data_IF_379522299566
#
_entry.id   IF_379522299566
#
_cell.length_a   1.000
_cell.length_b   1.000
_cell.length_c   1.000
_cell.angle_alpha   90.00
_cell.angle_beta   90.00
_cell.angle_gamma   90.00
#
_symmetry.space_group_name_H-M   'P 1'
#
loop_
_entity.id
_entity.type
_entity.pdbx_description
1 polymer ?
#
# COMPACT_ATOMS: atom_id res chain seq x y z
N UNK A 1 5.28 -24.62 -1.52
CA UNK A 1 4.25 -23.12 -0.47
C UNK A 1 4.84 -22.36 -1.09
N UNK A 2 3.97 -21.59 -1.33
CA UNK A 2 5.00 -19.77 -1.44
C UNK A 2 5.45 -19.10 -0.59
N UNK A 3 6.61 -18.41 -1.01
CA UNK A 3 7.37 -17.75 0.34
C UNK A 3 7.52 -16.13 -0.14
N UNK A 4 7.03 -15.57 0.80
CA UNK A 4 6.88 -13.65 0.80
C UNK A 4 8.21 -12.97 0.71
N UNK A 5 8.15 -12.47 -0.50
CA UNK A 5 9.61 -11.92 -0.62
C UNK A 5 10.70 -13.24 -1.26
N UNK A 6 10.21 -14.21 -2.20
CA UNK A 6 10.72 -15.09 -2.81
C UNK A 6 12.18 -14.46 -3.63
N UNK A 7 13.31 -14.45 -4.32
CA UNK A 7 13.80 -14.22 -5.06
C UNK A 7 13.28 -14.14 -6.86
N UNK A 8 13.54 -12.98 -7.53
CA UNK A 8 13.31 -12.94 -8.94
C UNK A 8 14.30 -13.77 -9.45
N UNK A 9 13.85 -15.06 -10.79
CA UNK A 9 14.49 -15.47 -11.05
C UNK A 9 14.39 -15.28 -13.11
N UNK A 10 13.37 -14.85 -13.25
CA UNK A 10 13.54 -14.53 -14.48
C UNK A 10 11.77 -13.06 -14.60
N UNK A 11 12.49 -12.61 -15.35
CA UNK A 11 11.42 -11.44 -16.26
C UNK A 11 10.90 -11.71 -17.55
N UNK A 12 9.29 -11.40 -17.47
CA UNK A 12 8.54 -12.16 -18.60
C UNK A 12 8.04 -10.37 -19.22
N UNK A 13 8.16 -10.04 -20.64
CA UNK A 13 7.38 -8.75 -20.63
C UNK A 13 6.11 -9.13 -21.79
N UNK A 14 4.82 -9.19 -21.43
CA UNK A 14 3.40 -9.10 -22.14
C UNK A 14 3.23 -7.56 -22.61
N UNK A 15 2.35 -7.75 -23.43
CA UNK A 15 1.85 -6.53 -24.50
C UNK A 15 1.76 -4.95 -23.04
N UNK A 16 1.17 -5.50 -22.09
CA UNK A 16 1.14 -4.32 -20.98
C UNK A 16 1.20 -4.43 -19.92
N UNK A 17 2.20 -5.77 -19.65
CA UNK A 17 2.74 -6.14 -18.03
C UNK A 17 4.06 -6.56 -18.19
N UNK A 18 4.54 -6.74 -17.12
CA UNK A 18 6.07 -7.15 -16.53
C UNK A 18 5.41 -8.51 -15.74
N UNK A 19 6.28 -9.39 -16.01
CA UNK A 19 5.87 -10.38 -14.93
C UNK A 19 7.18 -10.82 -14.02
N UNK A 20 7.41 -10.44 -13.01
CA UNK A 20 8.33 -11.32 -12.37
C UNK A 20 8.42 -12.73 -11.91
N UNK A 21 9.09 -13.46 -12.77
CA UNK A 21 9.04 -14.99 -12.09
C UNK A 21 10.03 -15.71 -10.68
N UNK A 22 9.04 -15.73 -9.82
CA UNK A 22 9.60 -16.17 -8.75
C UNK A 22 10.78 -17.32 -8.50
N UNK A 23 11.37 -17.46 -7.65
CA UNK A 23 11.93 -18.97 -7.36
C UNK A 23 11.19 -20.28 -6.49
N UNK A 24 10.00 -19.72 -5.97
CA UNK A 24 9.35 -20.72 -5.28
C UNK A 24 7.84 -20.61 -6.59
N UNK A 25 8.23 -20.92 -7.49
CA UNK A 25 7.33 -21.15 -8.94
C UNK A 25 6.42 -19.62 -8.92
N UNK A 26 5.72 -18.86 -8.44
CA UNK A 26 5.08 -17.99 -8.22
C UNK A 26 5.36 -16.70 -9.70
N UNK A 27 4.48 -16.26 -10.22
CA UNK A 27 4.63 -15.03 -10.90
C UNK A 27 3.82 -13.68 -10.12
N UNK A 28 4.65 -12.70 -10.13
CA UNK A 28 3.79 -11.63 -9.88
C UNK A 28 3.72 -9.89 -10.95
N UNK A 29 2.70 -9.77 -11.21
CA UNK A 29 2.26 -9.13 -12.43
C UNK A 29 2.20 -7.35 -11.80
N UNK A 30 3.25 -6.61 -12.76
CA UNK A 30 3.08 -4.87 -12.99
C UNK A 30 2.80 -4.97 -13.98
N UNK A 31 1.48 -3.22 -14.08
CA UNK A 31 1.49 -2.80 -15.33
C UNK A 31 3.41 -2.41 -15.68
N UNK A 32 3.23 -2.52 -16.97
CA UNK A 32 4.53 -2.38 -18.08
C UNK A 32 5.24 -0.72 -17.22
N UNK A 33 3.98 0.31 -16.99
CA UNK A 33 4.48 1.65 -16.58
C UNK A 33 5.22 1.84 -15.79
N UNK A 34 5.21 0.84 -14.62
CA UNK A 34 5.38 0.79 -12.88
C UNK A 34 7.27 0.28 -13.57
N UNK A 35 7.80 -0.15 -14.18
CA UNK A 35 8.96 -0.22 -14.51
C UNK A 35 9.57 1.25 -14.78
N UNK A 36 9.02 1.98 -15.13
CA UNK A 36 9.36 3.54 -15.85
C UNK A 36 9.07 3.67 -17.31
N UNK A 37 8.87 5.33 -17.80
CA UNK A 37 8.56 4.92 -18.64
C UNK A 37 9.72 4.61 -20.13
N UNK A 38 11.06 4.80 -19.18
CA UNK A 38 12.05 4.49 -20.37
C UNK A 38 12.69 2.79 -20.74
N UNK A 39 11.87 2.29 -19.27
CA UNK A 39 11.76 0.19 -19.91
C UNK A 39 10.32 0.12 -20.97
N UNK A 40 9.54 0.92 -20.60
CA UNK A 40 8.42 0.83 -21.68
C UNK A 40 8.47 0.78 -22.61
N UNK A 41 9.19 1.84 -22.85
CA UNK A 41 9.86 1.93 -24.40
C UNK A 41 11.23 1.19 -25.28
N UNK A 42 11.74 0.48 -24.25
CA UNK A 42 12.85 -0.60 -24.69
C UNK A 42 11.98 -1.33 -25.70
N UNK A 43 13.22 -1.52 -26.19
CA UNK A 43 12.99 -3.23 -27.23
C UNK A 43 13.10 -4.62 -26.62
N UNK A 44 12.84 -5.88 -27.26
CA UNK A 44 12.93 -6.78 -26.43
C UNK A 44 14.62 -7.19 -26.40
N UNK A 45 15.64 -7.20 -26.73
CA UNK A 45 17.10 -7.07 -26.30
C UNK A 45 17.60 -6.05 -25.45
N UNK A 46 17.10 -4.84 -25.17
CA UNK A 46 17.10 -4.05 -24.35
C UNK A 46 16.79 -4.45 -23.06
N UNK A 47 15.37 -5.03 -22.84
CA UNK A 47 14.34 -5.48 -21.86
C UNK A 47 15.59 -6.64 -21.47
N UNK A 48 15.74 -7.78 -22.17
CA UNK A 48 16.56 -8.85 -21.58
C UNK A 48 17.63 -8.40 -20.85
N UNK A 49 18.17 -6.91 -20.80
CA UNK A 49 19.63 -6.57 -19.86
C UNK A 49 19.10 -6.58 -18.52
N UNK A 50 18.37 -6.58 -18.10
CA UNK A 50 17.52 -6.28 -16.97
C UNK A 50 18.79 -7.49 -15.55
N UNK A 51 19.02 -6.53 -14.77
CA UNK A 51 19.85 -7.30 -12.80
C UNK A 51 18.74 -7.15 -11.87
N UNK A 52 19.34 -7.88 -11.22
CA UNK A 52 18.73 -8.66 -9.91
C UNK A 52 19.60 -7.28 -9.18
N UNK A 53 18.29 -7.15 -7.95
CA UNK A 53 19.19 -6.44 -6.63
C UNK A 53 20.32 -7.43 -5.68
N UNK A 54 21.34 -6.96 -5.11
CA UNK A 54 22.12 -7.89 -4.20
C UNK A 54 21.13 -9.08 -3.54
N UNK A 55 20.01 -8.58 -2.59
CA UNK A 55 19.37 -9.11 -2.03
C UNK A 55 18.04 -10.09 -2.69
N UNK A 56 18.35 -10.32 -4.41
CA UNK A 56 17.29 -10.94 -5.18
C UNK A 56 15.93 -10.71 -5.50
N UNK A 57 15.37 -9.03 -4.09
CA UNK A 57 13.50 -9.10 -4.45
C UNK A 57 13.58 -8.14 -5.20
N UNK A 58 14.78 -7.40 -6.12
CA UNK A 58 14.53 -6.18 -7.00
C UNK A 58 15.00 -6.37 -8.24
N UNK A 59 14.31 -6.32 -9.24
CA UNK A 59 14.98 -5.63 -10.81
C UNK A 59 15.05 -4.45 -11.13
N UNK A 60 16.48 -4.03 -11.39
CA UNK A 60 17.20 -3.06 -12.54
C UNK A 60 16.95 -3.32 -13.90
N UNK A 61 17.14 -1.75 -14.73
CA UNK A 61 17.36 -2.16 -15.99
C UNK A 61 18.53 -0.49 -16.60
N UNK A 62 19.75 -1.32 -16.21
CA UNK A 62 20.77 -0.57 -16.61
C UNK A 62 20.75 0.23 -17.41
N UNK A 63 20.16 0.05 -18.57
CA UNK A 63 20.48 0.39 -19.97
C UNK A 63 19.40 1.72 -19.74
N UNK A 64 18.30 1.55 -18.75
CA UNK A 64 17.69 2.51 -18.48
C UNK A 64 17.51 3.88 -17.67
N UNK A 65 19.23 3.81 -17.17
CA UNK A 65 19.57 4.85 -16.43
C UNK A 65 18.95 4.76 -15.51
N UNK A 66 18.17 3.64 -14.86
CA UNK A 66 16.58 3.69 -13.47
C UNK A 66 17.65 2.38 -12.94
N UNK A 67 18.32 2.50 -11.57
CA UNK A 67 18.69 2.08 -10.54
C UNK A 67 18.64 1.98 -9.51
N UNK A 68 18.06 1.76 -7.96
CA UNK A 68 17.81 1.42 -7.11
C UNK A 68 18.45 0.04 -6.32
N UNK A 69 18.40 0.70 -5.08
CA UNK A 69 19.17 -0.15 -4.35
C UNK A 69 17.87 -1.84 -3.95
N UNK A 70 16.65 -1.05 -4.57
CA UNK A 70 15.11 -1.96 -3.85
C UNK A 70 15.05 -2.52 -5.51
N UNK A 71 15.05 -2.20 -6.59
CA UNK A 71 14.83 -2.41 -7.62
C UNK A 71 14.13 -1.62 -8.72
N UNK A 72 14.15 -1.17 -9.64
CA UNK A 72 12.73 -0.32 -10.26
C UNK A 72 11.72 -0.96 -10.20
N UNK A 73 11.53 -1.78 -10.24
CA UNK A 73 10.21 -3.10 -9.48
C UNK A 73 10.61 -4.00 -8.56
N UNK A 74 9.99 -3.87 -7.50
CA UNK A 74 10.71 -4.63 -6.06
C UNK A 74 9.10 -5.77 -5.60
N UNK A 75 9.63 -7.07 -5.43
CA UNK A 75 8.84 -8.10 -5.21
C UNK A 75 8.01 -7.80 -3.80
N UNK A 76 7.98 -6.88 -2.69
CA UNK A 76 7.50 -6.83 -2.02
C UNK A 76 6.27 -6.20 -2.15
N UNK A 77 6.58 -4.83 -3.58
CA UNK A 77 5.40 -3.68 -3.47
C UNK A 77 4.31 -4.55 -4.70
N UNK A 78 4.97 -5.86 -5.10
CA UNK A 78 4.18 -6.55 -6.46
C UNK A 78 3.79 -6.98 -5.29
N UNK A 79 3.55 -7.94 -4.26
CA UNK A 79 3.19 -9.11 -2.86
C UNK A 79 2.26 -8.17 -2.22
N UNK A 80 2.61 -6.79 -1.77
CA UNK A 80 1.13 -6.14 -1.08
C UNK A 80 0.57 -5.65 -1.94
N UNK A 81 0.68 -5.02 -3.19
CA UNK A 81 -0.47 -4.75 -4.35
C UNK A 81 -1.48 -5.89 -4.81
N UNK A 82 -0.43 -7.23 -5.00
CA UNK A 82 -1.48 -8.24 -5.28
C UNK A 82 -2.12 -8.68 -3.64
N UNK A 83 -1.99 -8.66 -2.74
CA UNK A 83 -2.55 -9.07 -1.64
C UNK A 83 -3.82 -7.75 -1.31
N UNK A 84 -3.78 -6.70 -1.87
CA UNK A 84 -4.63 -5.90 -1.57
C UNK A 84 -5.85 -5.57 -2.87
N UNK A 85 -5.63 -6.21 -4.10
CA UNK A 85 -6.15 -6.24 -5.30
C UNK A 85 -6.75 -7.62 -4.63
N UNK A 86 -6.85 -8.73 -4.18
CA UNK A 86 -7.15 -9.89 -4.07
C UNK A 86 -8.56 -9.55 -3.10
N UNK A 87 -8.20 -8.68 -1.38
CA UNK A 87 -8.68 -8.55 -0.39
C UNK A 87 -10.13 -7.08 -1.30
N UNK A 88 -9.96 -6.25 -2.30
CA UNK A 88 -10.78 -5.85 -2.71
C UNK A 88 -11.79 -6.20 -3.87
N UNK A 89 -10.85 -7.61 -4.88
CA UNK A 89 -11.78 -8.17 -5.36
C UNK A 89 -12.63 -8.80 -4.79
N UNK A 90 -12.40 -9.47 -3.45
CA UNK A 90 -13.64 -9.78 -2.50
C UNK A 90 -14.33 -8.95 -1.99
N UNK A 91 -14.64 -7.84 -1.47
CA UNK A 91 -15.06 -7.03 -1.08
C UNK A 91 -16.22 -6.40 -2.08
N UNK A 92 -15.83 -6.50 -3.38
CA UNK A 92 -16.66 -6.27 -5.23
C UNK A 92 -17.52 -7.01 -5.18
N UNK A 93 -17.04 -8.86 -4.66
CA UNK A 93 -17.91 -9.75 -5.23
C UNK A 93 -19.28 -9.78 -3.76
N UNK A 94 -18.14 -9.29 -2.51
CA UNK A 94 -19.90 -8.76 -1.52
C UNK A 94 -20.45 -7.77 -1.65
N UNK A 95 -20.45 -7.44 -3.00
CA UNK A 95 -21.25 -5.79 -3.08
C UNK A 95 -20.77 -4.76 -1.98
N UNK A 96 -19.38 -4.85 -1.80
CA UNK A 96 -18.91 -3.69 -0.83
C UNK A 96 -19.47 -3.51 0.72
N UNK A 97 -20.55 -4.83 0.64
CA UNK A 97 -20.22 -5.16 2.32
C UNK A 97 -18.74 -5.58 3.05
N UNK A 98 -17.96 -5.03 3.94
CA UNK A 98 -17.41 -5.12 4.47
C UNK A 98 -17.65 -6.25 5.60
N UNK A 99 -18.56 -6.18 6.35
CA UNK A 99 -18.89 -6.75 7.48
C UNK A 99 -18.94 -8.64 6.15
N UNK A 100 -19.46 -9.16 5.47
CA UNK A 100 -19.08 -10.08 4.92
C UNK A 100 -18.07 -10.77 4.68
N UNK A 101 -16.85 -9.91 4.71
CA UNK A 101 -15.30 -10.23 4.48
C UNK A 101 -14.83 -11.42 5.74
N UNK A 102 -13.55 -11.98 5.35
CA UNK A 102 -13.19 -13.15 6.03
C UNK A 102 -12.46 -11.60 7.30
N UNK A 103 -11.17 -11.76 8.37
CA UNK A 103 -10.89 -10.86 9.07
C UNK A 103 -9.57 -10.57 8.47
N UNK A 104 -9.22 -11.36 7.58
CA UNK A 104 -7.73 -11.39 7.16
C UNK A 104 -8.12 -10.09 5.59
N UNK A 105 -8.83 -9.91 4.88
CA UNK A 105 -9.67 -9.37 4.21
C UNK A 105 -9.72 -8.04 4.36
N UNK A 106 -10.94 -8.02 5.53
CA UNK A 106 -11.12 -6.77 6.53
C UNK A 106 -10.00 -6.02 6.51
N UNK A 107 -8.87 -6.52 7.05
CA UNK A 107 -7.81 -6.19 7.77
C UNK A 107 -6.74 -5.46 6.57
N UNK A 108 -6.88 -6.21 5.47
CA UNK A 108 -6.39 -5.54 4.04
C UNK A 108 -7.20 -4.11 3.37
N UNK A 109 -8.04 -4.79 3.31
CA UNK A 109 -8.90 -3.63 2.80
C UNK A 109 -8.86 -2.05 3.49
N UNK A 110 -9.07 -1.90 5.13
CA UNK A 110 -8.71 -0.91 5.82
C UNK A 110 -7.27 -0.39 5.86
N UNK A 111 -6.44 -1.01 5.68
CA UNK A 111 -4.69 -1.24 5.42
C UNK A 111 -4.47 -0.56 3.65
N UNK A 112 -5.27 -0.85 2.95
CA UNK A 112 -5.28 -0.42 1.55
C UNK A 112 -6.08 1.17 1.47
N UNK A 113 -7.36 1.24 1.96
CA UNK A 113 -8.11 2.39 2.25
C UNK A 113 -7.19 3.26 2.73
N UNK A 114 -6.19 3.20 4.06
CA UNK A 114 -5.96 4.22 4.80
C UNK A 114 -4.59 4.60 3.67
N UNK A 115 -3.63 3.77 3.63
CA UNK A 115 -2.65 3.94 2.19
C UNK A 115 -3.07 5.45 1.25
N UNK A 116 -4.49 4.54 0.43
CA UNK A 116 -4.55 4.87 -0.52
C UNK A 116 -5.26 6.66 -0.30
N UNK A 117 -5.97 6.96 0.79
CA UNK A 117 -6.46 8.19 1.39
C UNK A 117 -5.36 9.05 1.90
N UNK A 118 -4.20 7.93 2.33
CA UNK A 118 -3.41 8.87 3.46
C UNK A 118 -2.12 9.49 2.31
N UNK A 119 -2.16 8.85 1.34
CA UNK A 119 -1.29 9.17 0.56
C UNK A 119 -1.65 10.36 -0.93
N UNK A 120 -2.86 10.07 -0.89
CA UNK A 120 -3.78 11.06 -1.64
C UNK A 120 -3.89 12.48 -1.35
N UNK A 121 -4.71 12.87 0.00
CA UNK A 121 -5.01 13.79 0.77
C UNK A 121 -5.26 14.02 2.34
N UNK A 122 -4.08 12.99 2.60
CA UNK A 122 -3.89 12.75 3.96
C UNK A 122 -5.09 12.14 4.44
N UNK A 123 -4.65 11.97 6.12
CA UNK A 123 -5.78 11.16 7.26
C UNK A 123 -6.27 11.85 7.60
N UNK A 124 -7.06 12.85 7.17
CA UNK A 124 -8.38 13.27 7.22
C UNK A 124 -9.15 12.84 5.96
N UNK A 125 -8.40 12.80 5.08
CA UNK A 125 -9.34 11.98 3.38
C UNK A 125 -10.00 10.88 3.78
N UNK A 126 -9.22 9.59 5.07
CA UNK A 126 -9.48 8.56 5.15
C UNK A 126 -10.55 8.80 6.10
N UNK A 127 -10.51 9.52 7.16
CA UNK A 127 -12.35 9.60 8.15
C UNK A 127 -12.95 10.39 6.89
N UNK A 128 -13.05 11.03 6.46
CA UNK A 128 -14.06 12.21 5.45
C UNK A 128 -14.84 11.22 4.62
N UNK A 129 -13.71 10.09 4.22
CA UNK A 129 -14.17 8.95 2.83
C UNK A 129 -14.83 7.40 3.56
N UNK A 130 -14.35 7.09 4.88
CA UNK A 130 -14.59 5.85 5.27
C UNK A 130 -15.37 6.29 7.08
N UNK A 131 -15.11 7.09 7.20
CA UNK A 131 -15.52 7.56 8.76
C UNK A 131 -14.39 6.77 9.89
N UNK A 132 -15.50 7.21 11.00
CA UNK A 132 -14.39 6.88 12.57
C UNK A 132 -13.82 5.08 12.29
N UNK A 133 -14.95 4.38 12.05
CA UNK A 133 -14.76 2.77 12.04
C UNK A 133 -13.65 2.30 11.19
N UNK A 134 -13.36 2.99 10.15
CA UNK A 134 -12.04 2.64 9.46
C UNK A 134 -11.08 3.09 9.66
N UNK A 135 -10.82 4.28 10.55
CA UNK A 135 -9.61 4.64 11.01
C UNK A 135 -9.41 3.71 12.12
N UNK A 136 -10.47 3.02 13.07
CA UNK A 136 -9.79 1.70 13.81
C UNK A 136 -9.91 0.80 13.63
N UNK A 137 -10.41 0.09 12.35
CA UNK A 137 -10.17 -0.84 11.94
C UNK A 137 -8.45 -0.58 11.09
N UNK A 138 -8.26 0.60 10.75
CA UNK A 138 -6.79 0.38 10.22
C UNK A 138 -5.74 0.75 12.03
N UNK A 139 -6.04 1.26 12.45
CA UNK A 139 -4.96 0.88 13.84
C UNK A 139 -4.62 -0.61 14.30
N UNK A 140 -6.27 -1.34 14.20
CA UNK A 140 -6.48 -2.52 14.29
C UNK A 140 -5.32 -3.47 13.56
N UNK A 141 -5.29 -3.45 12.49
CA UNK A 141 -4.31 -3.89 11.23
C UNK A 141 -3.23 -3.74 11.03
N UNK A 142 -2.89 -2.15 11.44
CA UNK A 142 -1.29 -2.01 11.67
C UNK A 142 -0.41 -2.55 13.03
N UNK A 143 -1.75 -2.30 13.97
CA UNK A 143 -0.84 -2.90 15.49
C UNK A 143 -0.71 -4.49 15.04
N UNK A 144 -2.22 -5.36 14.36
CA UNK A 144 -1.43 -6.85 13.88
C UNK A 144 -0.50 -7.00 13.33
N UNK A 145 -0.43 -6.29 12.00
CA UNK A 145 1.18 -6.32 11.32
C UNK A 145 2.28 -5.88 11.63
N UNK A 146 2.66 -5.35 12.85
CA UNK A 146 3.88 -4.99 13.79
C UNK A 146 4.51 -3.50 12.91
N UNK A 147 3.37 -2.59 12.35
CA UNK A 147 3.71 -1.69 11.68
C UNK A 147 3.53 -0.34 12.70
N UNK A 148 4.61 -0.08 13.61
CA UNK A 148 5.03 0.50 14.67
C UNK A 148 5.32 1.77 14.43
N UNK A 149 5.91 2.13 13.37
CA UNK A 149 6.16 3.74 12.71
C UNK A 149 4.89 4.76 12.18
N UNK A 150 3.74 3.70 11.31
CA UNK A 150 2.47 4.14 10.96
C UNK A 150 1.97 4.12 12.02
N UNK A 151 1.58 2.97 12.82
CA UNK A 151 0.81 3.30 13.39
C UNK A 151 1.01 4.47 15.14
N UNK A 152 1.80 4.64 15.11
CA UNK A 152 2.07 5.56 16.17
C UNK A 152 2.01 6.70 15.52
N UNK A 153 2.37 7.32 14.15
CA UNK A 153 1.33 7.98 13.31
C UNK A 153 0.02 8.39 13.64
N UNK A 154 -0.87 7.55 13.22
CA UNK A 154 -1.73 7.37 12.72
C UNK A 154 -2.54 7.12 14.35
N UNK A 155 -1.76 6.80 15.26
CA UNK A 155 -2.36 7.33 17.04
C UNK A 155 -2.19 8.67 17.41
N UNK A 156 -1.14 9.17 17.06
CA UNK A 156 -1.09 10.37 17.30
C UNK A 156 -2.32 11.63 16.62
N UNK A 157 -2.07 11.25 15.50
CA UNK A 157 -2.97 12.04 14.76
C UNK A 157 -4.64 11.84 15.24
N UNK A 158 -5.23 10.37 15.76
CA UNK A 158 -5.93 10.00 16.29
C UNK A 158 -6.56 10.63 17.19
N UNK A 159 -5.42 10.57 18.14
CA UNK A 159 -5.23 11.29 19.72
C UNK A 159 -5.98 12.88 19.77
N UNK A 160 -5.90 13.66 18.81
CA UNK A 160 -6.08 15.28 18.70
C UNK A 160 -7.79 15.10 17.69
N UNK A 161 -7.64 14.78 16.80
CA UNK A 161 -8.83 14.70 15.59
C UNK A 161 -9.96 13.59 16.21
N UNK A 162 -9.69 12.05 16.50
CA UNK A 162 -10.83 10.93 17.19
C UNK A 162 -12.06 12.36 18.22
N UNK A 163 -11.52 12.85 19.14
CA UNK A 163 -12.30 13.40 20.26
C UNK A 163 -13.45 14.83 19.51
N UNK A 164 -12.63 15.14 18.16
CA UNK A 164 -13.44 16.58 17.72
C UNK A 164 -14.56 15.32 16.59
N UNK A 165 -14.21 14.39 15.79
CA UNK A 165 -15.01 13.45 15.37
C UNK A 165 -15.92 12.92 15.88
N UNK A 166 -15.88 12.18 16.71
CA UNK A 166 -16.95 11.61 17.70
C UNK A 166 -17.78 12.61 18.58
N UNK A 167 -17.80 13.93 18.66
CA UNK A 167 -18.22 14.78 19.49
C UNK A 167 -19.52 14.61 19.20
N UNK A 168 -20.96 14.98 20.03
CA UNK A 168 -22.26 14.97 19.78
C UNK A 168 -22.53 16.70 18.71
N UNK A 169 -21.74 17.04 18.76
CA UNK A 169 -22.22 18.66 17.93
C UNK A 169 -21.60 18.48 16.41
N UNK A 170 -20.90 17.21 16.27
CA UNK A 170 -20.02 16.73 14.97
C UNK A 170 -21.05 15.92 13.66
N UNK A 171 -21.59 15.92 12.98
CA UNK A 171 -22.47 15.73 12.16
C UNK A 171 -22.02 15.41 11.03
N UNK A 172 -20.71 16.00 10.32
CA UNK A 172 -20.24 16.16 9.13
C UNK A 172 -18.71 16.59 8.95
N UNK A 173 -18.46 16.16 7.72
CA UNK A 173 -16.74 16.62 7.53
C UNK A 173 -16.12 17.78 7.80
N UNK A 174 -17.58 18.50 7.44
CA UNK A 174 -17.56 19.62 7.67
C UNK A 174 -17.26 20.37 8.70
N UNK A 175 -18.04 19.68 9.80
CA UNK A 175 -17.96 20.26 11.05
C UNK A 175 -16.50 19.90 12.01
N UNK A 176 -15.88 18.90 11.38
CA UNK A 176 -14.35 18.62 11.54
C UNK A 176 -13.82 19.32 11.04
N UNK A 177 -13.56 19.50 9.72
CA UNK A 177 -12.72 20.90 9.02
C UNK A 177 -13.11 22.40 9.78
N UNK A 178 -14.10 22.63 10.44
CA UNK A 178 -14.21 23.91 11.03
C UNK A 178 -13.90 23.65 12.92
N UNK A 179 -14.29 22.61 13.09
CA UNK A 179 -13.44 22.83 14.35
C UNK A 179 -11.37 22.41 14.68
N UNK A 180 -11.18 21.92 13.29
CA UNK A 180 -9.72 22.04 13.47
C UNK A 180 -9.30 23.41 13.33
N UNK A 181 -9.80 24.14 12.25
CA UNK A 181 -9.52 25.78 11.64
C UNK A 181 -9.62 26.43 13.12
N UNK A 182 -10.41 26.47 13.70
CA UNK A 182 -11.11 27.14 14.84
C UNK A 182 -10.25 26.41 16.41
N UNK A 183 -9.35 25.84 16.33
CA UNK A 183 -8.51 25.17 16.87
C UNK A 183 -6.91 25.49 16.76
N UNK A 184 -6.89 25.92 15.69
CA UNK A 184 -5.48 26.03 15.04
C UNK A 184 -4.65 24.96 14.91
N UNK A 185 -5.33 23.86 14.49
CA UNK A 185 -4.68 22.72 13.81
C UNK A 185 -4.20 22.04 12.88
N UNK A 186 -4.36 23.15 12.06
CA UNK A 186 -4.15 22.41 10.49
C UNK A 186 -2.56 22.10 9.91
N UNK A 187 -1.69 23.57 10.86
CA UNK A 187 -0.29 22.78 10.68
C UNK A 187 -0.03 21.20 11.08
N UNK A 188 -0.52 21.09 12.11
CA UNK A 188 -0.22 19.86 13.17
C UNK A 188 -0.58 18.90 12.14
N UNK A 189 -1.86 19.21 11.47
CA UNK A 189 -2.26 17.75 10.34
C UNK A 189 -1.34 17.58 9.33
N UNK A 190 -0.99 18.24 8.60
CA UNK A 190 0.08 18.53 7.35
C UNK A 190 1.71 17.79 8.04
N UNK A 191 1.90 18.40 9.12
CA UNK A 191 2.90 17.11 10.15
C UNK A 191 2.51 15.64 9.82
N UNK A 192 1.41 15.79 10.44
CA UNK A 192 1.31 14.41 10.54
C UNK A 192 1.13 13.34 9.45
N UNK A 193 0.56 14.19 7.73
CA UNK A 193 0.57 13.75 6.56
C UNK A 193 1.89 13.42 6.22
N UNK A 194 2.72 14.43 6.54
CA UNK A 194 4.56 14.03 6.26
C UNK A 194 5.12 13.07 6.95
N UNK A 195 4.93 12.99 8.12
CA UNK A 195 5.35 12.06 8.83
C UNK A 195 4.22 10.42 8.31
N UNK A 196 2.95 10.49 8.14
CA UNK A 196 2.33 8.89 7.72
C UNK A 196 3.27 8.60 6.09
N UNK A 197 3.32 9.70 4.94
CA UNK A 197 4.42 9.28 3.69
C UNK A 197 5.86 8.98 4.17
N UNK A 198 6.41 9.24 4.96
CA UNK A 198 7.68 8.98 5.38
C UNK A 198 7.46 7.40 6.22
N UNK A 199 6.61 7.35 7.31
CA UNK A 199 6.28 5.72 8.00
C UNK A 199 5.76 4.26 6.82
N UNK A 200 4.64 4.98 6.13
CA UNK A 200 3.58 3.92 5.68
C UNK A 200 4.52 2.87 4.83
N UNK A 201 5.74 3.84 4.04
CA UNK A 201 6.86 3.08 3.23
C UNK A 201 7.31 1.34 4.32
N UNK A 202 7.11 0.93 4.88
CA UNK A 202 7.14 -0.34 6.14
C UNK A 202 6.36 -1.18 5.82
N UNK A 203 4.81 -1.02 5.13
CA UNK A 203 3.81 -1.50 4.82
C UNK A 203 4.22 -2.54 3.79
N UNK A 204 5.16 -1.94 2.50
CA UNK A 204 5.07 -3.20 1.24
C UNK A 204 6.03 -4.38 1.87
N UNK A 205 6.42 -4.49 2.99
CA UNK A 205 7.36 -5.64 3.68
C UNK A 205 6.67 -6.22 4.39
N UNK A 206 6.00 -5.55 5.63
CA UNK A 206 5.07 -5.78 6.76
C UNK A 206 4.25 -6.88 6.34
N UNK A 207 3.04 -6.54 4.97
CA UNK A 207 1.82 -6.54 4.40
C UNK A 207 2.12 -8.30 4.05
N UNK A 208 2.68 -8.16 3.20
CA UNK A 208 3.35 -10.18 2.38
C UNK A 208 4.12 -10.90 3.47
N UNK A 209 4.75 -9.96 4.85
CA UNK A 209 5.40 -11.15 5.73
C UNK A 209 4.56 -11.66 7.04
N UNK A 210 3.20 -10.72 7.26
CA UNK A 210 1.80 -10.79 7.97
C UNK A 210 0.99 -11.85 7.23
N UNK A 211 0.44 -11.36 5.79
CA UNK A 211 -0.27 -11.92 5.48
C UNK A 211 -0.25 -13.42 4.80
N UNK A 212 1.13 -13.42 4.63
CA UNK A 212 1.50 -14.35 3.20
C UNK A 212 1.79 -13.84 1.69
N UNK A 213 2.70 -14.49 1.04
CA UNK A 213 2.53 -14.53 0.42
C UNK A 213 1.61 -14.12 -1.00
N UNK A 214 1.33 -12.98 -1.99
CA UNK A 214 0.37 -12.92 -3.07
C UNK A 214 0.33 -13.82 -3.25
N UNK A 215 -1.12 -14.37 -4.23
CA UNK A 215 -1.38 -15.12 -5.13
C UNK A 215 -0.50 -14.97 -6.75
N UNK A 216 -0.13 -16.15 -7.18
CA UNK A 216 0.31 -15.93 -8.49
C UNK A 216 -0.21 -15.34 -9.57
N UNK A 217 -0.23 -14.68 -10.45
CA UNK A 217 -0.68 -13.94 -11.67
C UNK A 217 -1.29 -14.89 -12.71
N UNK A 218 -2.03 -14.59 -13.20
CA UNK A 218 -2.80 -15.35 -14.11
C UNK A 218 -2.88 -15.34 -15.67
#
# INVERSE_FOLDING_TARGET
MGVAGSPVVDVVFEEKRILLVLEDGRRLAAPIGWAGPVVAAMDETERAGWVRTDNGTGVNWPAAGQASSDGALDVWALEEDGLYEEALSELKAAEWDVSALSTRSRSLVALWRLIADGNNGGLLQVLGNWGVGEIHAGLAALASIEAARTLAVVREFWKIVGPIAESEGVNTMNDVYTAITGADLSPRLDEFDEAFWDAAPELTRLVPLHFGPAPSAV
#
